data_IF_876675616603
#
_entry.id   IF_876675616603
#
_cell.length_a   1.000
_cell.length_b   1.000
_cell.length_c   1.000
_cell.angle_alpha   90.00
_cell.angle_beta   90.00
_cell.angle_gamma   90.00
#
_symmetry.space_group_name_H-M   'P 1'
#
loop_
_entity.id
_entity.type
_entity.pdbx_description
1 polymer ?
#
# COMPACT_ATOMS: atom_id res chain seq x y z
N UNK A 1 2.45 22.21 -6.81
CA UNK A 1 3.48 22.09 -6.61
C UNK A 1 3.96 20.78 -7.36
N UNK A 2 5.26 20.39 -7.81
CA UNK A 2 5.52 19.43 -8.34
C UNK A 2 4.94 18.09 -7.84
N UNK A 3 4.54 17.23 -8.33
CA UNK A 3 3.88 15.68 -8.26
C UNK A 3 5.08 15.10 -7.85
N UNK A 4 5.69 14.46 -6.94
CA UNK A 4 6.70 13.59 -6.81
C UNK A 4 5.99 12.13 -6.46
N UNK A 5 6.38 11.37 -7.51
CA UNK A 5 6.09 9.70 -7.56
C UNK A 5 6.88 8.76 -8.72
N UNK A 6 6.95 7.78 -8.20
CA UNK A 6 7.30 6.50 -9.38
C UNK A 6 6.26 5.78 -9.39
N UNK A 7 7.00 5.38 -10.65
CA UNK A 7 5.75 4.99 -11.39
C UNK A 7 6.71 3.60 -12.20
N UNK A 8 5.98 2.30 -12.58
CA UNK A 8 6.48 1.44 -12.90
C UNK A 8 5.52 -0.24 -14.03
N UNK A 9 5.45 -0.24 -14.74
CA UNK A 9 4.56 -0.88 -15.81
C UNK A 9 5.42 -2.77 -15.76
N UNK A 10 5.12 -3.58 -14.79
CA UNK A 10 5.77 -4.92 -14.99
C UNK A 10 5.51 -5.59 -16.02
N UNK A 11 6.63 -6.19 -16.52
CA UNK A 11 6.61 -7.40 -17.48
C UNK A 11 5.91 -8.03 -17.91
N UNK A 12 5.69 -8.96 -17.01
CA UNK A 12 4.62 -10.08 -16.86
C UNK A 12 4.03 -9.71 -15.23
N UNK A 13 2.68 -10.66 -15.37
CA UNK A 13 1.60 -10.71 -14.46
C UNK A 13 2.17 -11.66 -13.41
N UNK A 14 2.31 -10.97 -12.12
CA UNK A 14 2.15 -11.98 -11.02
C UNK A 14 0.87 -12.85 -10.27
N UNK A 15 0.87 -12.47 -9.23
CA UNK A 15 -0.27 -12.91 -8.10
C UNK A 15 -1.30 -11.38 -7.82
N UNK A 16 -2.33 -11.34 -8.88
CA UNK A 16 -3.09 -10.57 -8.82
C UNK A 16 -4.89 -10.57 -7.44
N UNK A 17 -4.07 -11.60 -6.47
CA UNK A 17 -5.59 -11.99 -5.87
C UNK A 17 -4.33 -11.81 -4.14
N UNK A 18 -3.41 -12.24 -4.23
CA UNK A 18 -2.57 -12.17 -3.17
C UNK A 18 -1.14 -11.61 -3.26
N UNK A 19 -1.36 -10.60 -2.28
CA UNK A 19 -0.04 -9.70 -2.33
C UNK A 19 -0.06 -8.66 -1.07
N UNK A 20 1.31 -7.90 -0.63
CA UNK A 20 1.18 -7.08 0.24
C UNK A 20 2.04 -6.13 0.36
N UNK A 21 1.40 -4.91 0.63
CA UNK A 21 1.99 -3.66 0.35
C UNK A 21 2.04 -3.20 2.00
N UNK A 22 3.35 -2.66 2.27
CA UNK A 22 3.98 -2.01 3.26
C UNK A 22 4.49 -0.80 2.72
N UNK A 23 4.27 0.44 3.52
CA UNK A 23 4.93 1.79 3.40
C UNK A 23 4.95 2.65 4.83
N UNK A 24 6.20 2.97 5.38
CA UNK A 24 6.54 3.66 5.95
C UNK A 24 6.09 5.43 5.63
N UNK A 25 4.84 6.03 5.98
CA UNK A 25 4.53 7.36 5.73
C UNK A 25 4.32 8.43 6.75
N UNK A 26 4.56 9.72 6.38
CA UNK A 26 4.58 10.80 7.42
C UNK A 26 3.73 11.75 6.25
N UNK A 27 2.25 12.36 7.00
CA UNK A 27 1.64 13.55 6.24
C UNK A 27 1.97 14.71 6.60
N UNK A 28 2.02 15.60 5.33
CA UNK A 28 1.80 16.60 5.42
C UNK A 28 1.18 17.68 5.56
N UNK A 29 -0.07 17.31 4.43
CA UNK A 29 -1.46 18.07 4.39
C UNK A 29 -2.08 17.14 4.96
N UNK A 30 -3.79 17.39 5.44
CA UNK A 30 -4.61 16.86 5.85
C UNK A 30 -5.81 17.63 5.38
N UNK A 31 -6.93 16.98 5.40
CA UNK A 31 -8.12 17.24 4.60
C UNK A 31 -8.33 17.44 3.20
N UNK A 32 -7.06 17.01 2.88
CA UNK A 32 -6.90 16.47 1.08
C UNK A 32 -7.86 16.00 0.17
N UNK A 33 -8.27 15.84 -0.87
CA UNK A 33 -9.47 15.17 -1.75
C UNK A 33 -8.81 13.52 -1.53
N UNK A 34 -7.33 13.57 -1.63
CA UNK A 34 -6.98 11.73 -1.59
C UNK A 34 -5.16 12.29 -1.67
N UNK A 35 -4.51 10.90 -1.03
CA UNK A 35 -3.17 10.67 -0.49
C UNK A 35 -2.92 9.97 -0.60
N UNK A 36 -2.54 9.34 -1.92
CA UNK A 36 -2.19 8.42 -2.32
C UNK A 36 -0.99 7.30 -1.63
N UNK A 37 -0.80 6.33 -1.03
CA UNK A 37 0.22 5.94 -0.58
C UNK A 37 0.82 4.73 -2.14
N UNK A 38 -0.52 3.84 -2.84
CA UNK A 38 -0.03 3.22 -4.11
C UNK A 38 -1.39 3.19 -4.52
N UNK A 39 -0.96 3.01 -6.10
CA UNK A 39 -1.82 2.86 -7.09
C UNK A 39 -1.87 2.08 -8.06
N UNK A 40 -2.89 1.15 -8.64
CA UNK A 40 -2.58 0.25 -10.16
C UNK A 40 -3.87 0.31 -10.51
N UNK A 41 -3.98 1.12 -12.12
CA UNK A 41 -5.30 1.01 -13.06
C UNK A 41 -5.02 0.67 -14.05
N UNK A 42 -5.54 0.11 -14.87
CA UNK A 42 -6.11 -0.41 -15.82
C UNK A 42 -7.07 -0.16 -17.39
N UNK A 43 -8.34 0.12 -16.22
CA UNK A 43 -9.71 0.01 -16.72
C UNK A 43 -10.62 0.60 -15.13
N UNK A 44 -11.90 1.33 -16.23
CA UNK A 44 -13.00 1.48 -14.94
C UNK A 44 -13.56 0.21 -14.71
N UNK A 45 -12.93 -0.05 -13.64
CA UNK A 45 -13.89 -1.49 -13.55
C UNK A 45 -12.94 -2.05 -11.94
N UNK A 46 -13.63 -2.49 -10.76
CA UNK A 46 -13.00 -3.20 -9.76
C UNK A 46 -12.11 -3.55 -9.57
N UNK A 47 -12.10 -4.68 -10.82
CA UNK A 47 -10.66 -5.67 -10.99
C UNK A 47 -9.62 -4.59 -11.41
N UNK A 48 -9.82 -3.39 -12.48
CA UNK A 48 -9.06 -2.59 -13.09
C UNK A 48 -8.52 -1.31 -12.49
N UNK A 49 -8.99 -0.86 -10.85
CA UNK A 49 -8.65 -0.06 -10.01
C UNK A 49 -7.85 -0.75 -8.91
N UNK A 50 -7.28 -0.12 -8.07
CA UNK A 50 -6.78 -0.31 -6.75
C UNK A 50 -5.81 0.93 -6.51
N UNK A 51 -6.63 1.81 -5.36
CA UNK A 51 -5.88 3.06 -4.74
C UNK A 51 -5.70 2.41 -3.03
N UNK A 52 -4.34 2.51 -2.46
CA UNK A 52 -4.36 2.36 -1.08
C UNK A 52 -3.72 4.12 -0.86
N UNK A 53 -4.91 4.62 0.13
CA UNK A 53 -4.97 6.08 0.52
C UNK A 53 -5.80 6.65 1.75
N UNK A 54 -4.92 8.00 2.11
CA UNK A 54 -5.84 8.35 2.61
C UNK A 54 -7.13 9.54 1.92
N UNK A 55 -8.13 9.42 2.55
CA UNK A 55 -9.38 10.01 2.13
C UNK A 55 -9.23 11.78 2.62
N UNK A 56 -10.34 12.20 1.75
CA UNK A 56 -10.83 13.77 2.16
C UNK A 56 -11.18 14.03 3.89
N UNK A 57 -11.51 13.07 4.58
CA UNK A 57 -11.51 12.81 5.66
C UNK A 57 -10.47 12.70 6.76
N UNK A 58 -9.30 12.05 6.03
CA UNK A 58 -8.10 11.55 7.01
C UNK A 58 -8.41 10.29 7.18
N UNK A 59 -9.07 9.57 7.03
CA UNK A 59 -9.35 7.97 6.75
C UNK A 59 -8.48 7.55 5.95
N UNK A 60 -7.46 6.02 6.58
CA UNK A 60 -7.02 5.12 5.64
C UNK A 60 -8.07 4.25 4.87
N UNK A 61 -7.91 4.15 3.53
CA UNK A 61 -8.99 3.89 2.48
C UNK A 61 -8.13 2.88 1.68
N UNK A 62 -9.00 1.83 1.19
CA UNK A 62 -8.57 0.71 -0.13
C UNK A 62 -10.12 1.48 -1.01
N UNK A 63 -9.61 1.68 -2.33
CA UNK A 63 -11.06 2.02 -3.08
C UNK A 63 -10.37 1.33 -4.51
N UNK A 64 -11.34 0.55 -5.11
CA UNK A 64 -11.51 0.26 -6.53
C UNK A 64 -12.17 1.26 -7.30
N UNK A 65 -12.59 0.94 -8.51
CA UNK A 65 -13.07 2.40 -9.41
C UNK A 65 -14.63 3.42 -8.89
N UNK A 66 -15.33 2.15 -8.39
CA UNK A 66 -16.22 2.67 -7.71
C UNK A 66 -16.97 2.16 -6.01
N UNK A 67 -16.06 1.82 -5.75
CA UNK A 67 -16.45 0.62 -4.81
C UNK A 67 -14.96 1.12 -3.60
N UNK A 68 -15.65 1.91 -2.55
CA UNK A 68 -14.15 1.76 -1.14
C UNK A 68 -14.24 0.63 -0.61
N UNK A 69 -13.25 -0.71 -0.46
CA UNK A 69 -13.55 -1.56 -0.14
C UNK A 69 -13.41 -1.97 1.55
N UNK A 70 -12.65 -0.78 2.05
CA UNK A 70 -12.16 -0.80 3.49
C UNK A 70 -12.07 1.03 3.71
N UNK A 71 -12.55 1.26 4.21
CA UNK A 71 -12.21 2.43 5.00
C UNK A 71 -12.11 2.57 6.75
N UNK A 72 -11.25 2.98 6.90
CA UNK A 72 -11.46 3.07 8.96
C UNK A 72 -12.19 4.31 9.46
N UNK A 73 -12.11 3.80 10.57
CA UNK A 73 -12.82 4.31 11.71
C UNK A 73 -12.19 5.42 11.95
N UNK A 74 -10.51 5.22 11.85
CA UNK A 74 -9.20 5.97 12.31
C UNK A 74 -9.04 7.14 11.49
N UNK A 75 -8.81 8.42 12.44
CA UNK A 75 -8.29 9.51 11.49
C UNK A 75 -6.72 9.60 11.73
N UNK A 76 -5.87 9.54 10.50
CA UNK A 76 -4.53 9.88 10.59
C UNK A 76 -4.20 12.01 10.24
N UNK A 77 -4.24 12.25 11.55
CA UNK A 77 -3.98 13.86 11.70
C UNK A 77 -2.82 13.93 12.41
N UNK A 78 -2.16 13.39 12.85
CA UNK A 78 -0.98 13.85 13.67
C UNK A 78 0.58 13.81 12.67
N UNK A 79 0.71 14.84 11.80
CA UNK A 79 1.61 15.19 11.05
C UNK A 79 2.52 15.48 11.32
N UNK A 80 2.91 15.16 12.71
CA UNK A 80 4.68 15.01 13.37
C UNK A 80 5.30 13.18 13.29
N UNK A 81 4.16 12.51 13.56
CA UNK A 81 3.64 10.61 13.38
C UNK A 81 4.34 10.03 12.21
N UNK A 82 4.63 9.38 12.13
CA UNK A 82 5.24 7.92 11.43
C UNK A 82 4.34 7.29 11.36
N UNK A 83 3.66 6.50 10.45
CA UNK A 83 2.61 5.89 10.45
C UNK A 83 3.45 4.46 9.67
N UNK A 84 3.24 3.58 10.44
CA UNK A 84 3.98 2.20 9.18
C UNK A 84 2.46 1.28 9.01
N UNK A 85 2.02 1.82 7.40
CA UNK A 85 0.85 1.16 6.88
C UNK A 85 1.09 -0.23 6.25
N UNK A 86 0.05 -1.06 6.75
CA UNK A 86 0.16 -2.34 5.89
C UNK A 86 -0.98 -2.69 5.62
N UNK A 87 -1.11 -3.23 3.85
CA UNK A 87 -2.44 -3.39 3.27
C UNK A 87 -2.00 -5.09 2.61
N UNK A 88 -2.70 -6.05 3.39
CA UNK A 88 -2.37 -7.57 3.53
C UNK A 88 -3.60 -8.04 3.00
N UNK A 89 -3.47 -8.12 1.20
CA UNK A 89 -4.63 -9.05 0.85
C UNK A 89 -4.21 -10.57 0.11
N UNK A 90 -5.29 -11.66 0.03
CA UNK A 90 -5.74 -12.77 0.00
C UNK A 90 -7.18 -12.54 -0.37
N UNK A 91 -7.66 -12.96 -1.85
CA UNK A 91 -9.37 -13.01 -2.11
C UNK A 91 -9.25 -14.17 -2.20
N UNK A 92 -8.60 -15.58 -2.43
CA UNK A 92 -8.65 -16.76 -2.06
C UNK A 92 -9.29 -17.14 -0.79
N UNK A 93 -9.27 -16.12 0.73
CA UNK A 93 -9.48 -16.50 1.53
C UNK A 93 -10.83 -16.74 2.15
N UNK A 94 -11.25 -17.98 3.31
CA UNK A 94 -12.62 -18.32 2.68
C UNK A 94 -13.61 -17.48 4.00
N UNK A 95 -12.81 -16.87 5.04
CA UNK A 95 -13.53 -15.92 5.80
C UNK A 95 -13.19 -14.61 4.68
N UNK A 96 -14.21 -13.75 4.45
CA UNK A 96 -14.41 -12.79 3.81
C UNK A 96 -13.31 -11.78 4.82
N UNK A 97 -13.46 -11.53 5.64
CA UNK A 97 -12.81 -10.17 6.53
C UNK A 97 -11.35 -10.23 6.81
N UNK A 98 -11.09 -11.34 6.41
CA UNK A 98 -9.79 -12.04 6.06
C UNK A 98 -8.51 -11.36 4.69
N UNK A 99 -9.89 -11.20 3.84
CA UNK A 99 -9.70 -11.17 2.37
C UNK A 99 -8.65 -10.20 2.00
N UNK A 100 -8.99 -9.22 3.10
CA UNK A 100 -8.11 -7.66 3.58
C UNK A 100 -8.05 -7.50 4.20
N UNK A 101 -6.85 -6.97 5.29
CA UNK A 101 -6.58 -6.31 6.56
C UNK A 101 -6.13 -5.46 6.34
N UNK A 102 -5.76 -4.50 7.37
CA UNK A 102 -4.82 -2.95 7.26
C UNK A 102 -4.16 -3.52 8.52
N UNK A 103 -3.13 -3.39 8.58
CA UNK A 103 -2.15 -2.87 10.05
C UNK A 103 -1.98 -1.67 10.05
N UNK A 104 -1.65 -0.93 10.90
CA UNK A 104 -1.17 0.45 11.46
C UNK A 104 -0.45 -0.11 12.60
N UNK A 105 1.03 0.38 12.65
CA UNK A 105 2.24 0.26 13.63
C UNK A 105 2.28 -1.05 14.24
N UNK A 106 2.02 -2.11 13.66
CA UNK A 106 2.17 -3.25 14.06
C UNK A 106 0.99 -4.22 14.70
N UNK A 107 -0.54 -3.29 14.62
CA UNK A 107 -1.89 -3.68 15.00
C UNK A 107 -2.27 -3.83 14.15
N UNK A 108 -3.67 -4.93 14.11
CA UNK A 108 -4.28 -4.72 12.97
C UNK A 108 -5.73 -3.98 13.56
N UNK A 109 -5.89 -2.92 12.30
CA UNK A 109 -7.06 -2.03 12.60
C UNK A 109 -8.38 -2.91 11.86
N UNK A 110 -9.37 -3.02 12.93
CA UNK A 110 -10.82 -3.69 13.10
C UNK A 110 -11.99 -2.73 13.28
N UNK A 111 -12.27 -1.54 12.83
CA UNK A 111 -12.50 -0.51 13.14
C UNK A 111 -12.85 0.11 12.11
N UNK A 112 -13.92 -0.32 10.92
CA UNK A 112 -14.20 0.63 9.52
C UNK A 112 -15.72 1.07 9.47
N UNK A 113 -14.98 2.50 8.87
CA UNK A 113 -16.52 3.25 8.37
C UNK A 113 -17.42 2.72 7.09
N UNK A 114 -16.41 1.20 6.41
CA UNK A 114 -16.83 0.94 5.14
C UNK A 114 -16.11 -0.25 5.18
N UNK A 115 -16.71 -1.51 5.11
CA UNK A 115 -16.23 -2.88 4.91
C UNK A 115 -17.16 -3.54 3.72
N UNK A 116 -16.89 -3.12 2.77
CA UNK A 116 -17.25 -4.21 1.18
C UNK A 116 -15.87 -5.02 1.02
N UNK A 117 -15.91 -6.63 1.89
CA UNK A 117 -15.41 -7.49 1.67
C UNK A 117 -15.10 -8.15 -0.05
N UNK A 118 -14.17 -7.53 -0.48
CA UNK A 118 -14.35 -8.61 -2.00
C UNK A 118 -14.72 -9.82 -2.43
N UNK A 119 -15.36 -10.29 -3.42
CA UNK A 119 -15.71 -11.56 -3.70
C UNK A 119 -14.90 -12.28 -3.54
N UNK A 120 -14.61 -14.10 -2.94
CA UNK A 120 -13.65 -14.82 -3.06
C UNK A 120 -13.12 -15.53 -4.93
N UNK A 121 -11.63 -15.11 -4.75
CA UNK A 121 -11.36 -15.11 -6.14
C UNK A 121 -11.37 -13.81 -6.69
N UNK A 122 -12.10 -12.42 -6.52
CA UNK A 122 -11.59 -11.22 -6.72
C UNK A 122 -10.32 -11.11 -7.25
N UNK A 123 -9.94 -10.38 -8.47
CA UNK A 123 -8.17 -9.83 -8.91
C UNK A 123 -8.57 -8.71 -8.83
N UNK A 124 -7.05 -8.10 -8.81
CA UNK A 124 -7.16 -6.71 -8.42
C UNK A 124 -6.20 -5.98 -9.72
N UNK A 125 -6.07 -5.01 -10.30
CA UNK A 125 -4.79 -4.65 -11.33
C UNK A 125 -3.53 -4.54 -10.60
N UNK A 126 -3.36 -4.78 -9.37
CA UNK A 126 -2.12 -4.87 -8.59
C UNK A 126 -1.68 -6.25 -9.13
N UNK A 127 0.18 -6.44 -9.43
CA UNK A 127 0.98 -6.98 -10.31
C UNK A 127 0.48 -7.69 -11.23
N UNK A 128 -0.62 -7.00 -12.57
CA UNK A 128 -0.40 -7.47 -13.14
C UNK A 128 0.47 -6.41 -14.64
N UNK A 129 0.46 -6.37 -15.90
CA UNK A 129 0.85 -5.34 -16.86
C UNK A 129 0.60 -4.48 -17.19
N UNK A 130 -0.11 -3.71 -16.27
CA UNK A 130 -0.49 -2.03 -16.10
C UNK A 130 0.70 -1.21 -15.13
N UNK A 131 0.30 0.14 -15.56
CA UNK A 131 0.97 1.14 -14.79
C UNK A 131 0.92 1.18 -13.28
N UNK A 132 1.58 0.76 -12.53
CA UNK A 132 1.78 1.16 -10.55
C UNK A 132 2.18 2.44 -10.40
N UNK A 133 1.51 2.74 -9.49
CA UNK A 133 2.40 4.20 -8.77
C UNK A 133 3.02 4.11 -7.99
N UNK A 134 3.83 4.38 -6.96
CA UNK A 134 4.31 5.13 -5.07
C UNK A 134 4.41 6.48 -5.21
N UNK A 135 3.01 7.23 -4.41
CA UNK A 135 2.53 8.14 -4.32
C UNK A 135 1.82 9.37 -5.31
N UNK A 136 0.74 8.54 -5.94
CA UNK A 136 -0.50 8.97 -6.74
C UNK A 136 -0.72 8.26 -6.97
N UNK A 137 -2.24 8.44 -7.25
CA UNK A 137 -3.22 7.73 -7.83
C UNK A 137 -3.59 7.77 -9.05
N UNK A 138 -2.83 6.87 -10.18
CA UNK A 138 -2.84 6.71 -11.64
C UNK A 138 -3.92 6.58 -12.54
N UNK A 139 -4.88 6.77 -11.39
CA UNK A 139 -6.20 7.26 -12.52
C UNK A 139 -6.53 8.79 -12.71
N UNK A 140 -5.65 9.68 -12.12
CA UNK A 140 -5.46 10.86 -12.36
C UNK A 140 -4.37 11.55 -12.04
N UNK A 141 -3.65 12.01 -13.23
CA UNK A 141 -2.82 12.69 -13.03
C UNK A 141 -2.39 13.74 -12.13
N UNK A 142 -3.44 14.63 -12.08
CA UNK A 142 -3.79 15.84 -11.19
C UNK A 142 -4.37 15.53 -9.44
N UNK A 143 -5.08 14.59 -9.81
CA UNK A 143 -5.16 14.20 -7.84
C UNK A 143 -5.29 13.10 -7.40
N UNK A 144 -4.75 13.64 -5.88
CA UNK A 144 -4.12 12.23 -5.23
C UNK A 144 -2.65 12.27 -4.91
N UNK A 145 -2.18 12.54 -5.52
CA UNK A 145 -0.39 12.84 -5.18
C UNK A 145 -0.22 12.58 -3.11
N UNK A 146 0.71 12.23 -2.86
CA UNK A 146 0.82 11.26 -1.61
C UNK A 146 1.69 13.22 -1.41
N UNK A 147 1.30 14.03 -0.15
CA UNK A 147 1.79 15.01 0.70
C UNK A 147 2.08 14.65 1.26
N UNK A 148 3.88 14.40 1.65
CA UNK A 148 4.33 14.11 2.55
C UNK A 148 5.74 13.31 2.76
N UNK A 149 5.73 12.48 3.30
CA UNK A 149 7.30 11.71 3.12
C UNK A 149 7.01 10.07 3.57
N UNK A 150 7.97 9.56 2.34
CA UNK A 150 7.70 8.12 2.85
C UNK A 150 8.81 7.21 2.62
N UNK A 151 9.40 6.09 3.24
CA UNK A 151 10.51 5.41 3.58
C UNK A 151 9.65 4.37 3.67
N UNK A 152 10.60 3.21 2.84
CA UNK A 152 10.39 1.67 3.17
C UNK A 152 9.89 1.07 2.66
N UNK A 153 8.95 1.39 1.39
CA UNK A 153 7.75 1.34 0.17
C UNK A 153 8.59 -0.15 0.16
N UNK A 154 7.37 -1.38 0.37
CA UNK A 154 7.84 -2.49 -0.19
C UNK A 154 6.08 -2.92 -0.19
N UNK A 155 6.47 -4.25 -1.78
CA UNK A 155 5.35 -4.49 -2.16
C UNK A 155 5.76 -6.16 -2.41
N UNK A 156 4.85 -7.60 -1.62
CA UNK A 156 5.35 -8.60 -2.29
C UNK A 156 3.97 -8.99 -2.57
N UNK A 157 4.82 -9.98 -3.87
CA UNK A 157 4.01 -10.56 -5.00
C UNK A 157 3.71 -12.23 -4.25
N UNK A 158 2.17 -12.55 -4.33
CA UNK A 158 1.93 -14.16 -4.38
C UNK A 158 1.96 -13.94 -2.22
N UNK A 159 1.78 -13.31 -0.92
CA UNK A 159 1.71 -13.29 -0.30
C UNK A 159 0.92 -12.32 1.13
N UNK A 160 0.06 -13.08 1.48
CA UNK A 160 -0.79 -11.99 2.59
C UNK A 160 0.32 -12.15 3.60
N UNK A 161 1.12 -10.91 4.13
CA UNK A 161 2.03 -11.47 5.17
C UNK A 161 1.15 -9.93 6.63
N UNK A 162 1.71 -10.87 7.49
CA UNK A 162 2.14 -9.98 8.91
C UNK A 162 2.81 -8.58 9.13
N UNK A 163 2.58 -7.23 9.44
CA UNK A 163 3.23 -6.26 10.05
C UNK A 163 4.38 -6.92 10.28
N UNK A 164 4.99 -7.72 11.41
CA UNK A 164 6.18 -7.93 11.53
C UNK A 164 7.07 -8.27 10.69
N UNK A 165 6.79 -8.63 9.96
CA UNK A 165 7.84 -8.92 8.68
C UNK A 165 8.64 -7.34 8.29
N UNK A 166 7.66 -6.24 8.31
CA UNK A 166 8.42 -4.95 7.90
C UNK A 166 8.95 -4.27 9.07
N UNK A 167 8.15 -4.92 10.29
CA UNK A 167 8.07 -3.75 11.71
C UNK A 167 8.57 -4.75 12.91
N UNK A 168 8.55 -3.77 14.33
CA UNK A 168 9.00 -5.06 15.05
C UNK A 168 9.05 -3.75 16.11
N UNK A 169 7.97 -4.47 17.34
CA UNK A 169 8.43 -3.25 19.14
C UNK A 169 9.54 -3.22 19.49
N UNK A 170 9.97 -1.95 19.71
CA UNK A 170 11.21 -1.57 20.25
C UNK A 170 10.87 -2.64 21.91
N UNK A 171 11.69 -3.30 22.39
CA UNK A 171 11.75 -4.05 23.44
C UNK A 171 12.04 -3.12 24.64
N UNK A 172 12.88 -2.48 24.78
CA UNK A 172 13.00 -1.03 25.38
C UNK A 172 11.97 0.47 25.40
N UNK A 173 11.78 0.43 24.62
CA UNK A 173 11.01 1.65 24.48
C UNK A 173 9.73 1.77 24.03
N UNK A 174 9.50 0.16 23.83
CA UNK A 174 8.06 -0.19 23.25
C UNK A 174 7.25 0.51 21.87
N UNK A 175 8.28 1.01 21.17
CA UNK A 175 7.31 2.09 20.30
C UNK A 175 7.81 0.81 19.06
N UNK A 176 6.89 1.51 18.37
CA UNK A 176 6.83 0.50 17.09
C UNK A 176 8.16 0.52 15.82
N UNK A 177 8.95 -0.01 15.12
CA UNK A 177 9.99 0.40 14.62
C UNK A 177 10.37 -0.50 13.16
N UNK A 178 10.64 0.59 12.28
CA UNK A 178 11.43 -0.41 10.80
C UNK A 178 12.09 -1.58 11.41
N UNK A 179 11.70 -2.36 10.77
CA UNK A 179 12.61 -3.99 10.66
C UNK A 179 12.86 -4.71 9.07
N UNK A 180 14.09 -4.59 8.61
CA UNK A 180 14.16 -4.91 7.45
C UNK A 180 13.74 -6.66 7.29
N UNK A 181 12.90 -6.72 5.80
CA UNK A 181 12.09 -7.91 5.70
C UNK A 181 13.69 -8.82 4.99
N UNK A 182 13.58 -10.11 5.47
CA UNK A 182 14.76 -11.18 5.22
C UNK A 182 14.08 -11.93 5.05
N UNK A 183 14.70 -13.46 4.70
CA UNK A 183 14.21 -14.24 4.35
C UNK A 183 13.31 -14.62 3.43
N UNK A 184 12.65 -13.67 2.95
CA UNK A 184 11.37 -13.77 2.38
C UNK A 184 11.31 -13.92 0.88
N UNK A 185 10.46 -14.60 0.12
CA UNK A 185 10.00 -14.59 -1.33
C UNK A 185 9.22 -13.10 -1.72
N UNK A 186 9.80 -12.45 -2.41
CA UNK A 186 9.02 -11.09 -3.29
C UNK A 186 8.11 -11.62 -4.25
N UNK A 187 8.62 -12.48 -4.83
CA UNK A 187 7.91 -13.04 -5.73
C UNK A 187 8.06 -12.73 -7.06
N UNK A 188 7.21 -12.63 -8.63
CA UNK A 188 7.48 -11.95 -9.20
C UNK A 188 7.87 -10.30 -9.95
N UNK A 189 6.94 -10.02 -8.80
CA UNK A 189 6.79 -8.14 -9.05
C UNK A 189 7.17 -7.58 -7.85
N UNK A 190 7.20 -8.22 -7.20
CA UNK A 190 7.94 -7.58 -5.80
C UNK A 190 8.79 -6.79 -5.72
N UNK A 191 8.68 -5.58 -4.71
CA UNK A 191 9.79 -4.99 -4.56
C UNK A 191 10.16 -3.91 -3.38
N UNK A 192 11.70 -3.45 -2.84
CA UNK A 192 11.88 -2.68 -1.56
C UNK A 192 12.34 -1.86 -1.97
N UNK A 193 11.38 -0.43 -2.25
CA UNK A 193 12.05 0.95 -1.97
C UNK A 193 12.65 1.47 -0.42
N UNK A 194 13.71 1.55 -0.54
CA UNK A 194 14.34 2.44 0.84
C UNK A 194 14.39 4.06 0.69
N UNK A 195 14.59 4.75 -0.91
CA UNK A 195 14.67 6.13 -0.95
C UNK A 195 16.42 6.62 -0.15
N UNK A 196 17.36 5.47 -0.46
CA UNK A 196 18.72 6.02 -0.03
C UNK A 196 19.39 6.73 -0.78
N UNK A 197 19.25 6.41 -2.28
CA UNK A 197 19.72 6.83 -3.22
C UNK A 197 19.61 7.79 -3.93
N UNK A 198 19.86 9.05 -3.84
CA UNK A 198 19.09 10.01 -3.99
C UNK A 198 19.33 10.36 -5.71
N UNK A 199 20.15 9.70 -6.35
CA UNK A 199 20.57 9.52 -7.82
C UNK A 199 19.15 8.32 -8.41
N UNK A 200 18.63 7.52 -7.41
CA UNK A 200 17.96 6.84 -8.18
C UNK A 200 16.71 6.39 -6.90
N UNK A 201 15.67 6.72 -6.94
CA UNK A 201 14.64 6.95 -5.62
C UNK A 201 14.30 6.00 -5.80
N UNK A 202 13.93 5.05 -6.82
CA UNK A 202 13.16 4.04 -7.65
C UNK A 202 14.11 2.87 -7.41
N UNK A 203 14.82 3.25 -6.88
CA UNK A 203 16.35 1.53 -6.82
C UNK A 203 15.33 0.39 -6.35
N UNK A 204 15.28 -0.61 -6.26
CA UNK A 204 14.79 -2.12 -5.72
C UNK A 204 15.74 -2.30 -5.32
N UNK A 205 15.69 -2.61 -3.68
CA UNK A 205 16.23 -3.37 -2.98
C UNK A 205 16.08 -4.73 -2.50
N UNK A 206 14.98 -5.23 -2.96
CA UNK A 206 14.76 -6.54 -2.64
C UNK A 206 15.30 -7.77 -3.13
N UNK A 207 16.08 -7.14 -4.30
CA UNK A 207 17.23 -7.79 -5.17
C UNK A 207 16.28 -8.67 -6.33
N UNK A 208 15.33 -8.49 -6.54
CA UNK A 208 14.24 -8.59 -7.61
C UNK A 208 14.65 -8.00 -9.02
N UNK A 209 15.41 -6.92 -8.68
CA UNK A 209 15.70 -5.82 -10.24
C UNK A 209 14.65 -5.11 -10.57
N UNK A 210 13.36 -5.14 -9.91
CA UNK A 210 12.21 -4.49 -10.26
C UNK A 210 11.54 -2.79 -9.83
N UNK A 211 13.01 -2.38 -10.51
CA UNK A 211 12.93 -0.75 -10.75
C UNK A 211 11.94 -0.26 -11.55
#
# INVERSE_FOLDING_TARGET
MANSYLVRTPGSAGNTKKFTISAWVKRSLLGSTYSTIFSSWSADSIAGHFALRFDGSDRLDLSTWSVNVLTTNRLFRDTSAWYHIVCAVDTDESTADNRVRFYVNGVEETSFSTRNNPSSGQTFSVNNTNSQTVGLNNYSSTAGSMDGYMSHVAMVDGQQLAPTVFGQTDSTSGIWKFKSPSGLSWGTNGFHLKFENSANLGLDSSGQTNN
#
